data_IF_893644054862
#
_entry.id   IF_893644054862
#
_cell.length_a   1.000
_cell.length_b   1.000
_cell.length_c   1.000
_cell.angle_alpha   90.00
_cell.angle_beta   90.00
_cell.angle_gamma   90.00
#
_symmetry.space_group_name_H-M   'P 1'
#
loop_
_entity.id
_entity.type
_entity.pdbx_description
1 polymer ?
#
# COMPACT_ATOMS: atom_id res chain seq x y z
N UNK A 1 12.29 -4.10 -7.82
CA UNK A 1 11.75 -5.65 -7.97
C UNK A 1 9.94 -5.11 -9.59
N UNK A 2 9.39 -5.34 -9.68
CA UNK A 2 8.40 -5.54 -10.47
C UNK A 2 7.73 -5.99 -10.37
N UNK A 3 5.98 -5.39 -9.82
CA UNK A 3 4.69 -6.11 -9.13
C UNK A 3 4.60 -6.48 -10.79
N UNK A 4 4.35 -7.92 -10.83
CA UNK A 4 3.58 -8.78 -11.83
C UNK A 4 2.23 -8.84 -11.41
N UNK A 5 2.05 -8.51 -12.96
CA UNK A 5 0.09 -8.42 -12.41
C UNK A 5 -0.53 -9.58 -12.14
N UNK A 6 -0.05 -10.64 -12.57
CA UNK A 6 -0.01 -12.01 -12.11
C UNK A 6 -0.70 -12.47 -10.53
N UNK A 7 0.14 -11.62 -9.73
CA UNK A 7 0.19 -11.54 -8.60
C UNK A 7 -0.93 -10.67 -7.27
N UNK A 8 -1.34 -9.87 -8.57
CA UNK A 8 -2.20 -8.80 -7.59
C UNK A 8 -3.60 -9.60 -7.45
N UNK A 9 -4.41 -9.53 -6.35
CA UNK A 9 -5.40 -10.12 -5.81
C UNK A 9 -6.34 -9.07 -5.81
N UNK A 10 -6.35 -7.81 -4.98
CA UNK A 10 -7.04 -6.98 -5.32
C UNK A 10 -6.02 -5.70 -5.44
N UNK A 11 -7.03 -4.55 -6.23
CA UNK A 11 -6.15 -2.95 -6.34
C UNK A 11 -7.23 -2.06 -5.87
N UNK A 12 -6.50 -0.56 -5.44
CA UNK A 12 -7.37 0.38 -5.24
C UNK A 12 -6.89 1.78 -5.84
N UNK A 13 -6.92 2.66 -6.79
CA UNK A 13 -6.73 3.93 -6.97
C UNK A 13 -7.50 5.10 -6.92
N UNK A 14 -7.25 6.04 -6.01
CA UNK A 14 -7.61 7.32 -5.91
C UNK A 14 -6.99 8.59 -7.06
N UNK A 15 -7.49 9.56 -7.82
CA UNK A 15 -6.74 10.04 -8.38
C UNK A 15 -7.26 11.80 -7.80
N UNK A 16 -6.48 12.55 -6.88
CA UNK A 16 -6.87 13.35 -6.22
C UNK A 16 -7.04 14.84 -7.34
N UNK A 17 -7.90 15.68 -7.72
CA UNK A 17 -7.39 16.90 -8.26
C UNK A 17 -6.78 18.06 -7.11
N UNK A 18 -6.33 18.66 -7.33
CA UNK A 18 -5.05 19.81 -7.20
C UNK A 18 -3.98 19.41 -5.98
N UNK A 19 -4.33 18.25 -5.50
CA UNK A 19 -3.57 17.45 -4.29
C UNK A 19 -1.84 17.38 -4.99
N UNK A 20 -1.70 17.99 -5.77
CA UNK A 20 -0.25 17.76 -6.31
C UNK A 20 1.03 18.37 -4.67
N UNK A 21 1.62 17.66 -4.88
CA UNK A 21 2.94 17.68 -3.50
C UNK A 21 2.12 17.32 -2.48
N UNK A 22 1.24 16.36 -2.33
CA UNK A 22 0.96 16.15 -0.46
C UNK A 22 0.78 13.95 -0.45
N UNK A 23 1.96 14.24 -1.67
CA UNK A 23 2.36 12.26 -1.26
C UNK A 23 2.73 12.05 -0.07
N UNK A 24 3.83 12.97 0.68
CA UNK A 24 4.27 12.83 1.93
C UNK A 24 3.75 12.76 3.31
N UNK A 25 2.52 13.51 2.59
CA UNK A 25 1.53 13.58 3.61
C UNK A 25 0.67 12.67 3.66
N UNK A 26 -0.07 12.24 2.86
CA UNK A 26 -1.00 10.90 2.65
C UNK A 26 -0.30 10.07 3.17
N UNK A 27 0.92 9.64 2.85
CA UNK A 27 1.70 8.15 3.57
C UNK A 27 2.15 8.49 4.94
N UNK A 28 2.55 10.04 5.75
CA UNK A 28 2.46 9.88 7.12
C UNK A 28 1.28 9.86 7.48
N UNK A 29 0.09 10.11 6.99
CA UNK A 29 -1.13 9.55 8.08
C UNK A 29 -1.43 8.32 7.97
N UNK A 30 -1.11 7.97 6.86
CA UNK A 30 -1.41 6.59 6.68
C UNK A 30 -0.70 5.60 7.63
N UNK A 31 0.71 5.56 7.82
CA UNK A 31 1.45 5.12 8.80
C UNK A 31 1.20 5.52 10.14
N UNK A 32 0.53 6.49 10.28
CA UNK A 32 0.06 7.01 11.64
C UNK A 32 -1.41 6.12 12.12
N UNK A 33 -2.07 5.91 11.01
CA UNK A 33 -3.47 5.43 11.13
C UNK A 33 -3.47 3.50 11.28
N UNK A 34 -2.20 2.83 10.66
CA UNK A 34 -2.13 1.73 10.66
C UNK A 34 -1.23 1.42 11.80
N UNK A 35 -0.65 2.60 12.06
CA UNK A 35 0.38 2.09 14.31
C UNK A 35 -0.83 2.22 15.01
N UNK A 36 -1.95 3.33 14.55
CA UNK A 36 -3.20 3.71 15.67
C UNK A 36 -3.95 2.77 15.56
N UNK A 37 -4.26 1.86 14.41
CA UNK A 37 -5.36 0.67 14.34
C UNK A 37 -4.99 -0.27 15.46
N UNK A 38 -3.00 -0.61 15.84
CA UNK A 38 -3.65 -1.33 16.63
C UNK A 38 -2.92 -3.00 16.09
N UNK A 39 -3.33 -3.19 14.97
CA UNK A 39 -2.93 -4.27 14.39
C UNK A 39 -1.70 -4.97 15.03
N UNK A 40 -1.95 -6.62 15.36
CA UNK A 40 -1.48 -8.12 15.61
C UNK A 40 -0.44 -7.95 14.89
N UNK A 41 0.77 -7.99 15.30
CA UNK A 41 2.04 -8.89 14.51
C UNK A 41 2.48 -8.50 12.94
N UNK A 42 2.08 -7.22 13.16
CA UNK A 42 2.48 -6.07 11.71
C UNK A 42 4.01 -5.79 11.46
N UNK A 43 4.39 -5.82 10.37
CA UNK A 43 5.78 -5.34 9.74
C UNK A 43 5.37 -4.39 8.86
N UNK A 44 5.91 -3.39 9.51
CA UNK A 44 6.10 -2.41 7.92
C UNK A 44 7.08 -1.82 7.09
N UNK A 45 7.41 -1.63 6.40
CA UNK A 45 9.03 -1.62 5.26
C UNK A 45 8.36 -0.19 4.32
N UNK A 46 9.17 0.04 4.13
CA UNK A 46 9.35 1.18 2.80
C UNK A 46 10.14 0.33 1.55
N UNK A 47 9.20 0.05 1.01
CA UNK A 47 10.41 -0.35 -0.87
C UNK A 47 10.16 0.86 -1.68
N UNK A 48 11.56 1.15 -2.20
CA UNK A 48 11.45 1.92 -3.49
C UNK A 48 11.35 0.74 -4.68
N UNK A 49 10.16 0.79 -4.76
CA UNK A 49 9.88 -0.35 -6.10
C UNK A 49 10.83 0.42 -7.32
N UNK A 50 11.79 -0.05 -7.53
CA UNK A 50 12.66 0.42 -8.53
C UNK A 50 12.63 -0.67 -9.78
N UNK A 51 12.41 -0.15 -10.82
CA UNK A 51 12.82 -1.02 -12.27
C UNK A 51 13.81 -0.36 -12.53
N UNK A 52 15.31 -0.79 -11.44
CA UNK A 52 16.12 -0.46 -11.61
C UNK A 52 16.96 -0.18 -10.64
N UNK A 53 18.88 -0.95 -10.23
CA UNK A 53 19.67 -1.34 -9.37
C UNK A 53 19.46 0.13 -8.12
N UNK A 54 19.85 -0.46 -7.20
CA UNK A 54 20.84 0.31 -5.86
C UNK A 54 21.24 1.55 -5.40
N UNK A 55 20.70 2.43 -4.62
CA UNK A 55 21.21 2.93 -3.86
C UNK A 55 20.47 3.55 -2.55
N UNK A 56 21.42 2.93 -1.68
CA UNK A 56 21.17 3.61 -0.24
C UNK A 56 20.64 4.67 0.01
N UNK A 57 19.49 4.73 0.78
CA UNK A 57 19.20 5.81 1.91
C UNK A 57 19.79 7.19 1.52
N UNK A 58 19.64 7.74 0.54
CA UNK A 58 19.63 9.41 0.82
C UNK A 58 18.59 9.95 -0.80
N UNK A 59 17.49 10.85 0.09
CA UNK A 59 16.90 11.08 -0.71
C UNK A 59 15.28 10.77 -1.05
N UNK A 60 14.44 10.28 0.15
CA UNK A 60 12.98 10.31 0.32
C UNK A 60 11.72 10.78 -0.15
N UNK A 61 12.25 12.16 -0.48
CA UNK A 61 11.59 13.10 -1.16
C UNK A 61 11.69 14.22 -1.88
N UNK A 62 13.10 13.89 -2.54
CA UNK A 62 13.87 14.82 -3.48
C UNK A 62 13.52 14.29 -5.16
N UNK A 63 12.26 15.69 -5.11
CA UNK A 63 11.83 16.08 -6.11
C UNK A 63 12.64 16.29 -7.32
N UNK A 64 12.48 16.23 -8.85
CA UNK A 64 13.35 16.13 -10.18
C UNK A 64 13.22 15.05 -10.74
N UNK A 65 12.39 14.79 -11.87
CA UNK A 65 12.90 14.70 -13.10
C UNK A 65 13.52 12.85 -13.09
N UNK A 66 12.75 12.05 -13.64
CA UNK A 66 12.91 10.86 -14.51
C UNK A 66 13.38 9.33 -14.03
N UNK A 67 13.22 9.39 -12.97
CA UNK A 67 13.64 7.76 -11.79
C UNK A 67 12.34 7.35 -11.87
N UNK A 68 11.73 6.27 -12.17
CA UNK A 68 10.78 5.34 -12.14
C UNK A 68 11.21 4.44 -10.51
N UNK A 69 11.41 5.16 -9.94
CA UNK A 69 11.21 4.95 -8.39
C UNK A 69 10.07 5.24 -7.25
N UNK A 70 9.03 3.92 -7.67
CA UNK A 70 7.74 4.05 -6.88
C UNK A 70 8.21 3.89 -5.23
N UNK A 71 8.41 5.20 -4.57
CA UNK A 71 8.35 4.94 -2.99
C UNK A 71 6.72 4.50 -2.74
N UNK A 72 6.91 3.13 -2.50
CA UNK A 72 5.56 1.93 -1.44
C UNK A 72 6.04 2.03 -0.14
N UNK A 73 5.09 1.95 0.66
CA UNK A 73 4.83 1.64 2.09
C UNK A 73 4.41 -0.24 1.70
N UNK A 74 4.99 -1.14 2.53
CA UNK A 74 4.81 -2.64 2.44
C UNK A 74 4.21 -2.86 3.71
N UNK A 75 3.31 -3.49 3.91
CA UNK A 75 3.21 -3.94 5.02
C UNK A 75 2.69 -5.54 4.71
N UNK A 76 3.02 -6.20 6.08
CA UNK A 76 2.86 -7.47 5.60
C UNK A 76 2.77 -7.95 7.61
N UNK A 77 1.68 -8.93 7.58
CA UNK A 77 1.08 -9.56 8.76
C UNK A 77 1.89 -10.94 8.94
N UNK A 78 2.47 -11.64 10.01
CA UNK A 78 3.52 -12.44 10.53
C UNK A 78 2.51 -13.70 10.52
N UNK A 79 0.93 -13.58 10.71
CA UNK A 79 0.59 -14.61 10.46
C UNK A 79 -0.57 -14.96 9.45
N UNK A 80 0.04 -14.06 8.44
CA UNK A 80 -0.94 -14.35 7.28
C UNK A 80 0.23 -14.15 6.38
N UNK A 81 1.60 -15.34 6.05
CA UNK A 81 2.70 -15.33 4.97
C UNK A 81 2.65 -15.33 3.62
N UNK A 82 2.83 -14.20 3.04
CA UNK A 82 3.01 -14.44 1.61
C UNK A 82 1.81 -13.28 1.06
N UNK A 83 0.85 -12.43 1.92
CA UNK A 83 0.00 -11.74 1.49
C UNK A 83 0.51 -10.38 2.08
N UNK A 84 0.81 -9.29 1.11
CA UNK A 84 1.55 -8.15 1.45
C UNK A 84 0.55 -7.22 0.78
N UNK A 85 0.67 -5.59 1.36
CA UNK A 85 0.17 -4.61 0.90
C UNK A 85 0.72 -4.11 0.39
N UNK A 86 0.89 -3.24 -0.66
CA UNK A 86 1.50 -1.89 -1.17
C UNK A 86 0.83 -0.85 -1.25
N UNK A 87 0.80 0.24 -0.42
CA UNK A 87 0.32 1.72 -1.07
C UNK A 87 1.35 2.45 -1.04
N UNK A 88 0.97 3.31 -1.74
CA UNK A 88 1.90 4.59 -2.39
C UNK A 88 1.11 5.83 -3.00
N UNK A 89 1.58 6.75 -2.63
CA UNK A 89 0.90 8.32 -3.07
C UNK A 89 2.08 9.14 -4.40
N UNK A 90 1.85 9.40 -4.88
CA UNK A 90 2.83 10.28 -6.06
C UNK A 90 2.08 11.17 -6.94
N UNK A 91 2.97 12.13 -7.58
CA UNK A 91 2.27 12.96 -8.17
C UNK A 91 2.33 12.64 -9.50
N UNK A 92 1.26 12.72 -9.83
CA UNK A 92 0.79 12.35 -11.91
C UNK A 92 0.24 13.91 -12.67
N UNK A 93 1.19 15.04 -12.97
CA UNK A 93 1.21 16.38 -13.20
C UNK A 93 -0.07 17.24 -12.12
N UNK A 94 -1.39 17.48 -12.27
CA UNK A 94 -1.88 18.33 -11.49
C UNK A 94 -2.50 17.48 -10.13
N UNK A 95 -2.71 15.77 -10.21
CA UNK A 95 -3.30 14.90 -9.10
C UNK A 95 -2.18 14.85 -8.80
N UNK A 96 -2.79 14.27 -7.26
CA UNK A 96 -2.26 13.36 -6.45
C UNK A 96 -2.73 11.75 -6.66
N UNK A 97 -1.87 10.53 -7.47
CA UNK A 97 -2.55 9.47 -7.64
C UNK A 97 -2.10 8.54 -6.08
N UNK A 98 -3.62 8.38 -5.68
CA UNK A 98 -2.64 7.27 -4.53
C UNK A 98 -3.59 5.76 -4.81
N UNK A 99 -2.31 5.01 -4.71
CA UNK A 99 -2.80 3.58 -5.14
C UNK A 99 -2.73 2.10 -4.16
N UNK A 100 -2.75 1.14 -3.88
CA UNK A 100 -3.12 0.52 -3.05
C UNK A 100 -3.23 -1.08 -3.66
N UNK A 101 -2.60 -2.09 -3.47
CA UNK A 101 -2.15 -3.39 -4.10
C UNK A 101 -2.22 -4.72 -2.72
N UNK A 102 -2.96 -5.76 -3.03
CA UNK A 102 -3.20 -6.74 -2.30
C UNK A 102 -2.39 -7.86 -3.31
N UNK A 103 -1.48 -8.34 -2.30
CA UNK A 103 -0.84 -9.27 -3.23
C UNK A 103 -0.24 -10.25 -2.90
N UNK A 104 -0.43 -11.09 -3.47
CA UNK A 104 -0.24 -13.07 -3.05
C UNK A 104 1.48 -12.85 -3.81
N UNK A 105 2.34 -13.12 -3.22
CA UNK A 105 3.78 -13.08 -3.31
C UNK A 105 4.33 -14.91 -3.57
N UNK A 106 4.69 -15.79 -4.02
CA UNK A 106 4.91 -17.38 -3.81
C UNK A 106 6.41 -17.29 -3.90
N UNK A 107 7.43 -16.73 -4.10
CA UNK A 107 9.08 -16.50 -3.97
C UNK A 107 9.50 -15.38 -3.66
N UNK A 108 10.78 -15.76 -2.11
CA UNK A 108 11.87 -15.27 -2.16
C UNK A 108 12.44 -14.11 -2.86
N UNK A 109 11.90 -12.96 -2.71
CA UNK A 109 12.73 -11.57 -3.56
C UNK A 109 12.44 -10.65 -2.22
N UNK A 110 12.38 -10.73 -1.56
CA UNK A 110 13.00 -10.00 0.13
C UNK A 110 13.37 -10.21 1.69
N UNK A 111 14.01 -9.20 1.46
CA UNK A 111 14.66 -9.81 3.26
C UNK A 111 13.26 -9.74 4.19
N UNK A 112 12.17 -8.97 3.88
CA UNK A 112 11.13 -9.71 5.09
C UNK A 112 10.55 -11.10 4.77
N UNK A 113 10.45 -11.04 3.28
CA UNK A 113 9.95 -13.26 3.29
C UNK A 113 11.05 -13.77 4.08
N UNK A 114 12.17 -13.54 4.64
CA UNK A 114 12.79 -14.71 5.34
C UNK A 114 12.09 -14.61 6.76
N UNK A 115 11.52 -13.84 7.48
CA UNK A 115 11.27 -14.07 8.64
C UNK A 115 9.73 -14.20 8.95
N UNK A 116 8.74 -13.71 7.38
CA UNK A 116 7.50 -14.67 7.20
C UNK A 116 7.11 -16.08 6.00
N UNK A 117 8.31 -16.68 6.28
CA UNK A 117 7.63 -18.08 5.32
C UNK A 117 7.62 -17.87 4.18
N UNK A 118 7.50 -19.05 2.87
CA UNK A 118 7.25 -19.30 1.49
C UNK A 118 6.14 -19.89 2.12
N UNK A 119 5.42 -18.75 0.58
CA UNK A 119 3.84 -19.52 -0.06
C UNK A 119 3.66 -20.90 -0.70
N UNK A 120 3.97 -21.75 -0.15
CA UNK A 120 3.81 -23.07 -0.73
C UNK A 120 2.48 -23.26 -0.10
N UNK A 121 1.38 -22.74 -1.19
CA UNK A 121 -0.08 -23.63 -1.47
C UNK A 121 -0.24 -23.32 0.62
N UNK A 122 -0.68 -22.13 0.87
CA UNK A 122 -1.90 -22.12 2.53
C UNK A 122 -3.21 -22.29 1.30
N UNK A 123 -3.47 -23.16 1.81
CA UNK A 123 -5.24 -23.06 1.53
C UNK A 123 -5.29 -22.43 2.57
N UNK A 124 -6.14 -21.37 2.47
CA UNK A 124 -7.10 -20.44 3.89
C UNK A 124 -7.51 -20.77 4.18
N UNK A 125 -7.52 -21.55 5.50
CA UNK A 125 -9.02 -21.79 6.81
C UNK A 125 -9.54 -20.64 6.50
N UNK A 126 -10.65 -21.16 7.10
CA UNK A 126 -12.24 -20.55 7.32
C UNK A 126 -11.15 -19.24 8.20
N UNK A 127 -10.24 -19.09 9.80
CA UNK A 127 -9.98 -18.59 10.34
C UNK A 127 -9.15 -17.40 9.74
N UNK A 128 -7.95 -18.13 8.78
CA UNK A 128 -7.26 -17.33 7.89
C UNK A 128 -8.29 -16.20 7.18
N UNK A 129 -9.04 -16.77 6.29
CA UNK A 129 -10.00 -15.67 5.41
C UNK A 129 -10.23 -14.65 6.56
N UNK A 130 -10.81 -15.11 7.69
CA UNK A 130 -11.65 -13.55 8.50
C UNK A 130 -9.90 -12.87 8.71
N UNK A 131 -9.47 -13.72 9.30
CA UNK A 131 -8.20 -12.54 9.80
C UNK A 131 -7.70 -11.97 8.13
N UNK A 132 -7.42 -12.59 7.32
CA UNK A 132 -7.02 -11.74 6.14
C UNK A 132 -7.93 -10.75 5.51
N UNK A 133 -9.17 -11.36 5.84
CA UNK A 133 -9.75 -9.99 5.68
C UNK A 133 -10.25 -8.33 6.11
N UNK A 134 -10.00 -8.86 7.78
CA UNK A 134 -9.72 -8.23 8.70
C UNK A 134 -8.71 -6.92 8.49
N UNK A 135 -7.54 -7.75 7.93
CA UNK A 135 -5.71 -7.32 7.87
C UNK A 135 -6.23 -6.32 6.95
N UNK A 136 -6.69 -6.76 5.92
CA UNK A 136 -6.87 -6.30 4.02
C UNK A 136 -7.88 -4.97 4.28
N UNK A 137 -8.76 -5.06 5.37
CA UNK A 137 -9.61 -4.00 5.70
C UNK A 137 -9.65 -2.60 6.00
N UNK A 138 -8.90 -3.32 7.40
CA UNK A 138 -8.02 -2.31 8.50
C UNK A 138 -7.38 -1.48 7.87
N UNK A 139 -6.26 -1.90 7.10
CA UNK A 139 -5.06 -1.20 6.12
C UNK A 139 -5.46 -0.47 5.10
N UNK A 140 -6.79 -0.69 4.33
CA UNK A 140 -7.62 -0.16 3.37
C UNK A 140 -8.24 1.01 3.96
N UNK A 141 -8.77 1.04 5.10
CA UNK A 141 -10.03 2.07 5.87
C UNK A 141 -8.43 2.90 6.43
N UNK A 142 -7.55 2.68 6.65
CA UNK A 142 -6.18 3.55 7.22
C UNK A 142 -5.68 4.12 6.18
N UNK A 143 -5.70 3.69 4.73
CA UNK A 143 -5.20 4.71 3.36
C UNK A 143 -6.48 5.51 3.40
N UNK A 144 -7.11 4.96 3.26
CA UNK A 144 -8.72 6.07 2.95
C UNK A 144 -9.01 6.67 4.04
N UNK A 145 -8.72 7.08 5.13
CA UNK A 145 -8.89 8.03 6.03
C UNK A 145 -7.65 9.08 5.79
N UNK A 146 -6.68 8.71 5.54
CA UNK A 146 -5.32 9.34 5.65
C UNK A 146 -5.69 9.96 4.00
N UNK A 147 -6.28 9.82 3.42
CA UNK A 147 -6.69 10.79 1.66
C UNK A 147 -7.48 11.55 2.23
N UNK A 148 -8.89 11.12 2.92
CA UNK A 148 -9.87 11.79 3.66
C UNK A 148 -9.24 13.00 4.36
N UNK A 149 -8.58 13.15 5.11
CA UNK A 149 -7.76 13.71 6.14
C UNK A 149 -7.10 14.82 5.07
N UNK A 150 -6.42 14.35 4.34
CA UNK A 150 -6.02 15.40 3.60
C UNK A 150 -6.31 16.38 2.41
N UNK A 151 -7.46 15.86 2.39
CA UNK A 151 -8.62 16.28 1.24
C UNK A 151 -9.20 17.40 2.14
N UNK A 152 -9.39 16.41 3.24
CA UNK A 152 -10.42 17.82 4.10
C UNK A 152 -9.75 19.23 4.20
N UNK A 153 -8.34 18.69 4.32
CA UNK A 153 -7.44 20.30 4.93
C UNK A 153 -7.15 21.43 3.68
N UNK A 154 -7.17 20.59 2.84
CA UNK A 154 -7.23 20.94 0.87
C UNK A 154 -8.55 21.80 0.78
N UNK A 155 -9.71 21.55 1.32
CA UNK A 155 -10.96 21.73 1.05
C UNK A 155 -11.45 21.22 -0.01
N UNK A 156 -10.68 19.69 0.12
CA UNK A 156 -11.11 19.59 -1.22
C UNK A 156 -12.26 18.01 -0.83
N UNK A 157 -13.34 17.91 -2.03
CA UNK A 157 -14.66 17.23 -1.55
C UNK A 157 -14.31 15.15 -1.81
N UNK A 158 -14.34 14.97 -0.56
CA UNK A 158 -13.73 13.20 -0.56
C UNK A 158 -15.45 12.27 -1.46
N UNK A 159 -16.26 13.09 -1.57
CA UNK A 159 -17.89 12.40 -2.21
C UNK A 159 -17.09 11.99 -3.75
N UNK A 160 -15.87 12.41 -4.45
CA UNK A 160 -15.70 11.77 -5.64
C UNK A 160 -14.77 11.14 -5.56
N UNK A 161 -14.10 10.85 -4.24
CA UNK A 161 -13.27 9.33 -4.57
C UNK A 161 -14.19 8.07 -4.76
N UNK A 162 -13.41 7.61 -5.65
CA UNK A 162 -14.54 6.02 -5.82
C UNK A 162 -13.67 5.47 -4.53
N UNK A 163 -14.15 5.10 -3.66
CA UNK A 163 -13.54 4.18 -2.36
C UNK A 163 -13.67 2.34 -3.00
N UNK A 164 -14.31 1.90 -3.74
CA UNK A 164 -14.47 0.66 -3.79
C UNK A 164 -12.99 -0.04 -4.65
N UNK A 165 -12.89 -1.34 -3.85
CA UNK A 165 -12.23 -1.87 -4.53
C UNK A 165 -12.07 -2.46 -5.55
N UNK A 166 -11.14 -3.08 -6.34
CA UNK A 166 -11.46 -3.99 -7.43
C UNK A 166 -10.36 -5.50 -7.05
N UNK A 167 -11.22 -6.50 -7.29
CA UNK A 167 -10.52 -7.66 -6.61
C UNK A 167 -11.20 -8.76 -6.37
N UNK A 168 -10.63 -9.47 -5.65
CA UNK A 168 -11.34 -10.89 -5.04
C UNK A 168 -11.96 -10.56 -3.61
N UNK A 169 -11.78 -9.54 -3.25
CA UNK A 169 -12.88 -9.09 -1.69
C UNK A 169 -13.54 -8.36 -2.09
N UNK A 170 -13.67 -7.29 -2.73
CA UNK A 170 -14.37 -6.42 -3.10
C UNK A 170 -15.18 -5.49 -1.78
N UNK A 171 -14.23 -4.89 -1.30
CA UNK A 171 -14.24 -4.23 0.06
C UNK A 171 -14.95 -2.64 0.20
N UNK A 172 -15.65 -2.26 0.50
CA UNK A 172 -16.14 -0.91 -0.49
C UNK A 172 -15.69 -0.02 1.47
#
# INVERSE_FOLDING_TARGET
MSLKSQNIKERWFAAIGGANGESEKVLRAFMSGVQAAGIPEIEVGSQSVSVGLGSKLKGIFSGGGGSQNRGMIVIANKSLPGWLIYAGARDYGKQLLVSWYLVTEVRKVSRWARTIGTVANMELDIFKTEELSAFVTIVHESLKDAVKQVMNEMNLDFTKVDTHTRGFLNIS
#
